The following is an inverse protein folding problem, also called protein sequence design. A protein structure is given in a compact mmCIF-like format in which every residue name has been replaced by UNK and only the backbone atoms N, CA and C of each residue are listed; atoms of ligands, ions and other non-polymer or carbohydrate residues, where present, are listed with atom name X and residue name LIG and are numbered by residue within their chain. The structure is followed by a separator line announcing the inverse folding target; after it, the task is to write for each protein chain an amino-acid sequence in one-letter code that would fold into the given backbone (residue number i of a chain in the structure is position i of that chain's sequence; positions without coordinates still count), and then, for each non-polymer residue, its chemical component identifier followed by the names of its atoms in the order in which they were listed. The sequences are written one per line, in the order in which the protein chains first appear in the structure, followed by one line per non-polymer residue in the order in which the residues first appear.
data_IF_473002328944
#
_entry.id   IF_473002328944
#
_cell.length_a   1.000
_cell.length_b   1.000
_cell.length_c   1.000
_cell.angle_alpha   90.00
_cell.angle_beta   90.00
_cell.angle_gamma   90.00
#
_symmetry.space_group_name_H-M   'P 1'
#
loop_
_entity.id
_entity.type
_entity.pdbx_description
1 polymer ?
#
# COMPACT_ATOMS: atom_id res chain seq x y z
N UNK A 1 -28.96 -8.63 10.78
CA UNK A 1 -27.54 -8.84 10.09
C UNK A 1 -27.11 -9.74 11.13
N UNK A 2 -26.20 -11.11 10.36
CA UNK A 2 -25.49 -12.15 10.78
C UNK A 2 -24.20 -11.60 11.79
N UNK A 3 -23.89 -11.93 12.86
CA UNK A 3 -21.96 -11.36 13.35
C UNK A 3 -21.56 -12.55 12.52
N UNK A 4 -20.50 -11.57 11.95
CA UNK A 4 -18.97 -12.47 11.21
C UNK A 4 -18.01 -12.76 12.57
N UNK A 5 -18.00 -11.66 13.47
CA UNK A 5 -16.47 -11.31 14.38
C UNK A 5 -17.49 -10.54 15.41
N UNK A 6 -16.84 -11.19 16.57
CA UNK A 6 -17.32 -10.02 17.34
C UNK A 6 -16.04 -10.03 18.73
N UNK A 7 -15.80 -8.81 19.18
CA UNK A 7 -14.77 -8.86 20.07
C UNK A 7 -15.37 -7.99 21.21
N UNK A 8 -15.18 -8.57 22.57
CA UNK A 8 -15.50 -8.25 23.85
C UNK A 8 -14.49 -7.89 24.87
N UNK A 9 -13.72 -6.68 25.27
CA UNK A 9 -13.08 -7.06 25.93
C UNK A 9 -11.74 -7.54 25.96
N UNK A 10 -11.53 -7.52 24.42
CA UNK A 10 -9.87 -8.33 24.47
C UNK A 10 -8.96 -7.07 24.59
N UNK A 11 -8.23 -7.69 25.33
CA UNK A 11 -6.71 -7.02 25.76
C UNK A 11 -5.53 -8.06 25.50
N UNK A 12 -4.62 -8.00 24.60
CA UNK A 12 -3.32 -7.85 24.44
C UNK A 12 -2.43 -7.21 24.40
N UNK A 13 -0.93 -7.69 25.40
CA UNK A 13 0.02 -6.36 26.43
C UNK A 13 1.24 -6.80 25.94
N UNK A 14 1.52 -7.52 24.59
CA UNK A 14 2.74 -7.63 24.02
C UNK A 14 3.53 -6.58 23.62
N UNK A 15 4.54 -5.80 23.98
CA UNK A 15 4.68 -4.64 23.13
C UNK A 15 3.86 -3.24 23.09
N UNK A 16 3.46 -3.05 22.14
CA UNK A 16 2.36 -1.82 22.08
C UNK A 16 0.93 -2.08 22.24
N UNK A 17 1.09 -3.23 22.87
CA UNK A 17 -0.46 -3.54 23.00
C UNK A 17 -1.69 -3.38 22.09
N UNK A 18 -2.76 -4.18 22.49
CA UNK A 18 -4.17 -3.86 22.10
C UNK A 18 -5.06 -3.91 23.01
N UNK A 19 -6.15 -3.03 22.90
CA UNK A 19 -7.38 -3.15 23.69
C UNK A 19 -8.30 -2.64 23.01
N UNK A 20 -9.62 -3.42 22.61
CA UNK A 20 -10.89 -3.25 22.03
C UNK A 20 -12.02 -3.79 23.13
N UNK A 21 -12.65 -2.45 23.46
CA UNK A 21 -13.60 -2.72 24.81
C UNK A 21 -14.67 -3.22 24.11
N UNK A 22 -15.16 -3.26 23.00
CA UNK A 22 -15.89 -4.34 21.86
C UNK A 22 -16.21 -3.51 20.58
N UNK A 23 -16.38 -4.59 20.16
CA UNK A 23 -16.39 -4.56 18.61
C UNK A 23 -17.03 -5.93 17.50
N UNK A 24 -18.28 -5.00 17.03
CA UNK A 24 -18.98 -6.60 16.42
C UNK A 24 -19.26 -6.12 14.33
N UNK A 25 -18.37 -6.91 14.05
CA UNK A 25 -18.24 -7.02 12.52
C UNK A 25 -19.33 -7.63 12.10
N UNK A 26 -20.41 -6.71 11.15
CA UNK A 26 -21.57 -8.03 10.45
C UNK A 26 -21.51 -8.37 9.13
N UNK A 27 -21.56 -8.99 8.30
CA UNK A 27 -22.04 -8.93 6.95
C UNK A 27 -22.68 -8.01 5.88
N UNK A 28 -21.71 -7.18 4.80
CA UNK A 28 -22.30 -6.78 4.06
C UNK A 28 -21.94 -5.07 4.66
N UNK A 29 -21.00 -5.03 5.69
CA UNK A 29 -20.43 -3.90 6.28
C UNK A 29 -19.03 -3.18 5.77
N UNK A 30 -19.09 -1.94 5.27
CA UNK A 30 -17.66 -1.44 5.10
C UNK A 30 -17.70 -0.42 6.07
N UNK A 31 -15.76 -1.09 6.85
CA UNK A 31 -15.52 -0.82 8.00
C UNK A 31 -14.51 0.34 7.06
N UNK A 32 -14.23 1.86 8.34
CA UNK A 32 -12.61 2.28 8.06
C UNK A 32 -12.01 2.25 9.57
N UNK A 33 -11.11 1.11 9.98
CA UNK A 33 -10.50 1.83 10.87
C UNK A 33 -9.29 2.56 11.12
N UNK A 34 -9.12 3.96 11.39
CA UNK A 34 -8.78 4.62 11.25
C UNK A 34 -7.20 4.59 12.60
N UNK A 35 -6.18 5.26 11.91
CA UNK A 35 -5.02 4.84 12.88
C UNK A 35 -3.81 5.29 12.10
N UNK A 36 -2.60 6.39 13.15
CA UNK A 36 -1.45 6.84 12.77
C UNK A 36 -0.31 5.40 12.46
N UNK A 37 0.32 5.61 11.83
CA UNK A 37 1.37 4.25 11.80
C UNK A 37 2.12 4.47 13.04
N UNK A 38 1.55 2.71 13.55
CA UNK A 38 2.57 2.45 14.94
C UNK A 38 1.54 2.45 15.67
N UNK A 39 0.37 3.33 15.42
CA UNK A 39 -1.33 3.12 16.73
C UNK A 39 -1.51 1.78 17.35
N UNK A 40 -1.24 0.75 16.53
CA UNK A 40 -1.65 -1.02 16.45
C UNK A 40 -2.20 -1.51 15.51
N UNK A 41 -2.74 -0.77 14.29
CA UNK A 41 -3.67 -1.51 13.32
C UNK A 41 -2.98 -3.13 12.64
N UNK A 42 -1.78 -2.78 13.37
CA UNK A 42 -1.49 -4.40 12.52
C UNK A 42 -1.08 -5.35 13.72
N UNK A 43 -1.70 -4.90 14.79
CA UNK A 43 -1.84 -6.42 15.94
C UNK A 43 -3.52 -6.47 15.91
N UNK A 44 -4.06 -5.56 15.06
CA UNK A 44 -5.57 -5.82 14.82
C UNK A 44 -6.03 -6.56 13.63
N UNK A 45 -5.38 -6.33 12.65
CA UNK A 45 -5.21 -7.11 11.43
C UNK A 45 -4.73 -8.46 11.88
N UNK A 46 -4.02 -8.82 12.35
CA UNK A 46 -2.82 -10.55 12.98
C UNK A 46 -4.28 -10.75 13.97
N UNK A 47 -4.98 -10.17 14.55
CA UNK A 47 -6.12 -10.37 15.71
C UNK A 47 -7.53 -11.18 14.56
N UNK A 48 -7.57 -10.08 13.93
CA UNK A 48 -9.00 -11.04 13.18
C UNK A 48 -8.67 -12.64 12.14
N UNK A 49 -7.69 -12.01 11.69
CA UNK A 49 -6.81 -13.43 10.99
C UNK A 49 -6.64 -14.48 11.84
N UNK A 50 -6.50 -14.22 13.03
CA UNK A 50 -6.53 -15.51 14.21
C UNK A 50 -4.48 -15.43 14.46
N UNK A 51 -3.69 -14.56 14.01
CA UNK A 51 -2.67 -14.94 13.76
C UNK A 51 -2.07 -14.24 15.44
N UNK A 52 -3.62 -13.88 16.22
CA UNK A 52 -2.64 -13.16 17.21
C UNK A 52 -3.36 -13.94 18.62
N UNK A 53 -2.76 -14.33 19.22
CA UNK A 53 -3.58 -14.60 20.33
C UNK A 53 -3.83 -13.37 21.60
N UNK A 54 -5.27 -13.77 22.58
CA UNK A 54 -5.37 -12.70 23.59
C UNK A 54 -5.14 -13.40 24.71
N UNK A 55 -4.85 -12.50 25.89
CA UNK A 55 -4.67 -12.74 27.26
C UNK A 55 -5.93 -12.54 28.06
N UNK A 56 -6.35 -11.97 27.64
CA UNK A 56 -8.08 -11.52 28.06
C UNK A 56 -9.20 -11.25 26.77
N UNK A 57 -10.36 -11.47 27.30
CA UNK A 57 -11.29 -10.68 26.94
C UNK A 57 -12.23 -12.21 25.89
N UNK A 58 -13.07 -12.07 24.74
CA UNK A 58 -13.86 -13.20 24.01
C UNK A 58 -13.47 -12.43 22.67
N UNK A 59 -12.91 -13.13 21.49
CA UNK A 59 -12.86 -13.52 20.49
C UNK A 59 -13.73 -14.54 19.49
N UNK A 60 -14.91 -14.14 19.77
CA UNK A 60 -15.74 -14.99 18.53
C UNK A 60 -15.74 -14.62 16.99
N UNK A 61 -15.70 -15.68 16.29
CA UNK A 61 -15.59 -15.85 14.99
C UNK A 61 -16.56 -16.72 14.61
N UNK A 62 -18.05 -16.34 14.06
CA UNK A 62 -19.27 -16.92 13.60
C UNK A 62 -18.71 -17.45 12.54
N UNK A 63 -17.08 -17.24 11.59
CA UNK A 63 -17.03 -18.01 10.26
C UNK A 63 -15.79 -18.17 10.51
N UNK A 64 -15.24 -19.37 9.46
CA UNK A 64 -13.76 -20.06 9.52
C UNK A 64 -12.89 -19.12 9.35
N UNK A 65 -11.64 -19.28 10.35
CA UNK A 65 -10.58 -18.24 9.46
C UNK A 65 -10.52 -18.45 8.11
N UNK A 66 -10.36 -19.45 7.12
CA UNK A 66 -9.99 -19.62 5.55
C UNK A 66 -11.56 -18.63 5.52
N UNK A 67 -12.27 -18.18 5.68
CA UNK A 67 -13.40 -17.09 5.37
C UNK A 67 -12.69 -16.00 5.16
N UNK A 68 -11.51 -15.43 5.71
CA UNK A 68 -11.29 -13.78 6.42
C UNK A 68 -9.83 -14.21 5.08
N UNK A 69 -9.99 -13.14 4.41
CA UNK A 69 -8.75 -12.59 3.48
C UNK A 69 -8.32 -11.41 4.14
N UNK A 70 -6.84 -11.77 4.39
CA UNK A 70 -5.62 -10.26 4.83
C UNK A 70 -5.07 -10.18 3.67
N UNK A 71 -5.15 -8.35 2.95
CA UNK A 71 -4.79 -7.77 2.14
C UNK A 71 -3.65 -6.58 2.84
N UNK A 72 -2.30 -7.19 2.79
CA UNK A 72 -1.37 -6.05 3.29
C UNK A 72 -0.20 -5.90 2.85
N UNK A 73 0.57 -5.05 2.76
CA UNK A 73 1.66 -5.14 2.24
C UNK A 73 2.83 -6.28 2.34
N UNK A 74 2.52 -6.54 3.62
CA UNK A 74 3.30 -8.01 4.71
C UNK A 74 3.20 -8.99 3.58
N UNK A 75 1.85 -9.39 3.11
CA UNK A 75 1.15 -10.60 2.35
C UNK A 75 1.37 -10.63 1.09
N UNK A 76 1.44 -9.71 0.49
CA UNK A 76 1.91 -9.09 -0.48
C UNK A 76 3.81 -9.53 -0.80
N UNK A 77 4.09 -9.03 -0.26
CA UNK A 77 5.61 -9.69 -0.09
C UNK A 77 6.09 -10.68 0.27
N UNK A 78 5.53 -10.88 1.02
CA UNK A 78 5.37 -12.88 1.38
C UNK A 78 4.84 -13.96 -0.18
N UNK A 79 4.09 -13.37 -0.77
CA UNK A 79 3.66 -13.75 -2.16
C UNK A 79 5.52 -13.38 -3.21
N UNK A 80 5.69 -12.42 -3.06
CA UNK A 80 6.78 -12.43 -4.13
C UNK A 80 8.06 -12.42 -3.28
N UNK A 81 8.04 -12.75 -2.60
CA UNK A 81 9.58 -13.63 -2.27
C UNK A 81 9.47 -15.13 -2.63
N UNK A 82 8.23 -15.44 -1.78
CA UNK A 82 7.79 -16.97 -2.49
C UNK A 82 8.11 -17.56 -3.85
N UNK A 83 7.66 -16.50 -4.41
CA UNK A 83 7.28 -16.85 -6.22
C UNK A 83 9.43 -16.80 -6.61
N UNK A 84 9.86 -15.71 -5.72
CA UNK A 84 11.21 -15.49 -6.07
C UNK A 84 11.86 -16.45 -5.80
N UNK A 85 12.02 -16.98 -5.01
CA UNK A 85 12.35 -18.76 -4.28
C UNK A 85 12.25 -19.43 -5.22
N UNK A 86 11.01 -20.04 -5.55
CA UNK A 86 10.53 -20.47 -6.58
C UNK A 86 11.57 -20.73 -8.25
N UNK A 87 11.68 -19.58 -8.61
CA UNK A 87 12.22 -19.20 -9.67
C UNK A 87 14.02 -19.13 -9.23
N UNK A 88 14.24 -18.89 -8.36
CA UNK A 88 15.77 -19.82 -8.22
C UNK A 88 16.05 -20.95 -8.01
N UNK A 89 15.51 -21.73 -7.80
CA UNK A 89 15.26 -23.35 -6.85
C UNK A 89 15.09 -24.06 -8.54
N UNK A 90 14.43 -23.57 -9.28
CA UNK A 90 14.62 -24.27 -10.73
C UNK A 90 15.96 -24.19 -11.71
N UNK A 91 16.45 -25.64 -12.00
CA UNK A 91 17.56 -25.41 -12.96
C UNK A 91 16.72 -25.11 -13.91
N UNK A 92 15.77 -24.85 -14.68
CA UNK A 92 15.20 -24.58 -15.82
C UNK A 92 15.39 -22.67 -16.21
N UNK A 93 15.52 -22.43 -17.59
CA UNK A 93 15.78 -21.03 -17.54
C UNK A 93 14.86 -20.24 -17.69
N UNK A 94 15.54 -19.02 -16.62
CA UNK A 94 14.58 -17.87 -16.31
C UNK A 94 13.70 -17.39 -16.40
N UNK A 95 13.03 -17.78 -17.85
CA UNK A 95 11.53 -17.05 -18.13
C UNK A 95 10.74 -18.16 -18.46
N UNK A 96 11.07 -19.38 -17.88
CA UNK A 96 9.91 -20.75 -17.56
C UNK A 96 9.36 -20.75 -16.00
N UNK A 97 10.09 -20.34 -15.05
CA UNK A 97 9.77 -20.31 -13.74
C UNK A 97 8.72 -19.61 -13.23
N UNK A 98 8.09 -20.08 -12.25
CA UNK A 98 6.93 -18.93 -11.27
C UNK A 98 5.60 -19.15 -11.90
N UNK A 99 4.84 -19.11 -10.77
CA UNK A 99 3.65 -19.01 -10.85
C UNK A 99 2.66 -18.06 -11.88
N UNK A 100 1.94 -18.65 -12.55
CA UNK A 100 1.02 -17.50 -13.46
C UNK A 100 0.05 -16.74 -12.39
N UNK A 101 -0.23 -15.95 -13.14
CA UNK A 101 -1.56 -15.04 -12.85
C UNK A 101 -2.99 -15.84 -12.65
N UNK A 102 -3.29 -16.68 -13.67
CA UNK A 102 -4.15 -17.68 -13.43
C UNK A 102 -4.37 -18.45 -12.52
N UNK A 103 -3.26 -19.42 -11.98
CA UNK A 103 -2.78 -20.06 -11.25
C UNK A 103 -3.18 -20.14 -10.02
N UNK A 104 -3.22 -18.35 -9.33
CA UNK A 104 -3.45 -17.95 -8.44
C UNK A 104 -5.26 -17.75 -8.18
N UNK A 105 -5.81 -18.24 -9.22
CA UNK A 105 -7.15 -17.77 -9.14
C UNK A 105 -7.69 -19.30 -9.31
N UNK A 106 -9.02 -19.47 -9.03
CA UNK A 106 -9.79 -20.81 -8.75
C UNK A 106 -9.88 -21.24 -10.23
N UNK A 107 -9.96 -22.34 -10.59
CA UNK A 107 -9.55 -22.54 -12.35
C UNK A 107 -11.40 -22.50 -13.13
N UNK A 108 -11.90 -22.88 -12.05
CA UNK A 108 -13.85 -22.33 -13.09
C UNK A 108 -14.24 -21.15 -12.30
N UNK A 109 -13.25 -19.80 -12.23
CA UNK A 109 -13.76 -18.74 -11.73
C UNK A 109 -12.76 -17.78 -13.20
N UNK A 110 -12.22 -18.66 -13.93
CA UNK A 110 -11.53 -17.33 -14.84
C UNK A 110 -12.34 -16.89 -15.99
N UNK A 111 -13.64 -17.10 -16.25
CA UNK A 111 -14.39 -16.36 -17.20
C UNK A 111 -15.51 -15.31 -16.21
N UNK A 112 -14.73 -15.08 -14.89
CA UNK A 112 -16.09 -14.16 -13.95
C UNK A 112 -15.69 -12.44 -14.16
N UNK A 113 -16.45 -11.64 -14.29
CA UNK A 113 -16.19 -10.75 -14.73
C UNK A 113 -15.75 -9.57 -14.04
N UNK A 114 -14.88 -9.53 -12.71
CA UNK A 114 -14.18 -9.21 -11.64
C UNK A 114 -13.13 -8.78 -12.60
N UNK A 115 -12.33 -9.69 -12.81
CA UNK A 115 -10.97 -10.07 -13.81
C UNK A 115 -10.94 -8.89 -14.42
N UNK A 116 -11.95 -8.79 -15.61
CA UNK A 116 -12.15 -7.47 -16.46
C UNK A 116 -12.37 -5.90 -15.67
N UNK A 117 -13.05 -6.29 -14.86
CA UNK A 117 -13.10 -5.12 -13.84
C UNK A 117 -11.98 -4.20 -13.56
N UNK A 118 -11.25 -5.20 -12.54
CA UNK A 118 -9.83 -4.76 -12.21
C UNK A 118 -8.45 -5.16 -13.11
N UNK A 119 -9.20 -4.80 -14.62
CA UNK A 119 -8.15 -4.76 -15.78
C UNK A 119 -6.80 -5.95 -15.65
N UNK A 120 -7.31 -7.17 -15.30
CA UNK A 120 -6.26 -7.97 -15.08
C UNK A 120 -6.14 -8.83 -16.19
N UNK A 121 -7.56 -9.57 -17.14
CA UNK A 121 -7.08 -10.67 -18.22
C UNK A 121 -6.16 -10.13 -19.08
N UNK A 122 -5.04 -9.57 -19.13
CA UNK A 122 -4.40 -9.60 -20.34
C UNK A 122 -3.29 -10.04 -19.44
N UNK A 123 -3.53 -10.01 -18.13
CA UNK A 123 -2.03 -10.70 -17.45
C UNK A 123 -2.26 -11.88 -16.96
N UNK A 124 -3.09 -12.75 -17.47
CA UNK A 124 -3.60 -14.00 -16.65
C UNK A 124 -2.51 -14.95 -17.15
N UNK A 125 -1.68 -14.97 -18.34
CA UNK A 125 -0.54 -15.62 -18.95
C UNK A 125 0.53 -15.32 -18.54
N UNK A 126 0.70 -14.29 -17.55
CA UNK A 126 1.89 -13.34 -17.06
C UNK A 126 2.35 -13.96 -15.94
N UNK A 127 3.79 -14.10 -15.58
CA UNK A 127 4.21 -14.77 -14.10
C UNK A 127 3.94 -13.51 -13.14
N UNK A 128 3.44 -14.21 -12.00
CA UNK A 128 3.17 -13.53 -11.21
C UNK A 128 4.38 -12.26 -10.58
N UNK A 129 5.84 -12.62 -10.45
CA UNK A 129 7.03 -11.25 -10.86
C UNK A 129 7.02 -10.25 -11.64
N UNK A 130 5.79 -10.66 -13.12
CA UNK A 130 6.24 -10.00 -14.20
C UNK A 130 4.96 -8.62 -13.34
N UNK A 131 4.51 -8.92 -12.47
CA UNK A 131 3.28 -7.72 -12.17
C UNK A 131 3.88 -6.38 -11.69
N UNK A 132 3.45 -5.52 -11.68
CA UNK A 132 3.67 -3.96 -10.90
C UNK A 132 2.91 -4.53 -9.78
N UNK A 133 3.57 -3.74 -8.79
CA UNK A 133 2.90 -3.23 -7.10
C UNK A 133 1.46 -3.06 -7.21
N UNK A 134 0.80 -1.77 -8.26
CA UNK A 134 -0.83 -2.55 -8.25
C UNK A 134 -1.53 -3.53 -9.13
N UNK A 135 -0.79 -4.16 -9.81
CA UNK A 135 -1.60 -5.43 -10.36
C UNK A 135 -1.20 -6.25 -9.82
N UNK A 136 -0.37 -6.73 -8.87
CA UNK A 136 -0.36 -7.75 -7.45
C UNK A 136 -1.34 -7.76 -6.43
N UNK A 137 -1.49 -6.26 -6.41
CA UNK A 137 -2.52 -5.95 -5.08
C UNK A 137 -3.91 -6.11 -5.55
N UNK A 138 -4.00 -5.95 -7.14
CA UNK A 138 -5.54 -6.48 -7.33
C UNK A 138 -6.00 -8.05 -7.72
N UNK A 139 -4.95 -8.78 -8.03
CA UNK A 139 -4.87 -9.57 -8.01
C UNK A 139 -5.11 -10.45 -6.39
N UNK A 140 -4.36 -9.79 -5.30
CA UNK A 140 -4.78 -10.44 -4.44
C UNK A 140 -5.83 -9.98 -3.68
N UNK A 141 -6.60 -8.75 -4.08
CA UNK A 141 -8.15 -8.78 -3.98
C UNK A 141 -9.08 -9.37 -4.73
N UNK A 142 -8.79 -9.23 -6.21
CA UNK A 142 -9.64 -10.45 -6.98
C UNK A 142 -10.07 -12.34 -6.49
N UNK A 143 -8.13 -12.87 -5.91
CA UNK A 143 -8.31 -14.02 -5.69
C UNK A 143 -9.64 -14.31 -4.46
N UNK A 144 -8.79 -13.36 -3.29
CA UNK A 144 -10.20 -13.36 -1.89
C UNK A 144 -11.57 -13.10 -2.57
N UNK A 145 -11.93 -12.37 -3.51
CA UNK A 145 -13.27 -12.41 -3.70
C UNK A 145 -13.74 -13.41 -4.44
N UNK A 146 -13.00 -14.42 -5.59
CA UNK A 146 -12.74 -15.28 -6.23
C UNK A 146 -12.93 -16.33 -5.53
N UNK A 147 -12.54 -16.79 -4.41
CA UNK A 147 -12.69 -17.96 -3.03
C UNK A 147 -13.96 -17.59 -2.09
N UNK A 148 -14.54 -16.87 -2.60
CA UNK A 148 -16.16 -16.46 -1.47
C UNK A 148 -15.53 -16.29 -0.20
N UNK A 149 -14.35 -15.55 0.24
CA UNK A 149 -14.06 -14.75 1.73
C UNK A 149 -15.02 -13.69 1.70
N UNK A 150 -15.70 -14.31 3.23
CA UNK A 150 -16.93 -13.46 4.24
C UNK A 150 -16.44 -11.93 4.77
N UNK A 151 -15.17 -12.11 5.36
CA UNK A 151 -14.42 -10.58 5.83
C UNK A 151 -13.20 -10.43 4.88
N UNK A 152 -12.85 -9.76 4.12
CA UNK A 152 -11.95 -8.81 4.08
C UNK A 152 -11.26 -8.44 4.75
N UNK A 153 -9.70 -7.76 5.75
CA UNK A 153 -9.03 -7.16 6.01
C UNK A 153 -7.73 -6.58 5.17
N UNK A 154 -8.09 -5.07 5.20
CA UNK A 154 -7.10 -4.72 3.62
C UNK A 154 -5.98 -3.88 4.71
N UNK A 155 -5.07 -3.66 4.78
CA UNK A 155 -4.16 -2.50 5.76
C UNK A 155 -3.74 -1.77 4.37
N UNK A 156 -4.37 -0.93 4.48
CA UNK A 156 -3.76 0.68 3.29
C UNK A 156 -3.77 0.21 2.28
N UNK A 157 -5.18 -0.28 1.57
CA UNK A 157 -4.95 -1.03 0.41
C UNK A 157 -5.07 -0.03 -0.95
N UNK A 158 -5.17 1.07 -1.12
CA UNK A 158 -4.77 2.37 -1.94
C UNK A 158 -3.39 2.64 -1.96
N UNK A 159 -2.18 2.37 -0.79
CA UNK A 159 -1.01 2.74 -0.98
C UNK A 159 -0.09 2.90 -2.17
N UNK A 160 0.21 3.73 -2.68
CA UNK A 160 1.20 3.57 -3.84
C UNK A 160 0.71 2.99 -5.52
N UNK A 161 -0.83 2.98 -5.12
CA UNK A 161 -1.48 2.69 -6.54
C UNK A 161 -2.10 4.27 -7.37
N UNK A 162 -2.58 3.92 -8.68
CA UNK A 162 -2.66 4.89 -9.21
C UNK A 162 -4.09 5.39 -9.72
N UNK A 163 -5.03 6.34 -9.18
CA UNK A 163 -6.17 6.50 -9.60
C UNK A 163 -6.97 5.34 -10.32
N UNK A 164 -6.56 5.09 -11.32
CA UNK A 164 -7.77 4.16 -11.85
C UNK A 164 -7.38 2.41 -11.43
N UNK A 165 -6.45 2.25 -10.96
CA UNK A 165 -6.36 1.12 -9.70
C UNK A 165 -7.42 1.33 -8.25
N UNK A 166 -6.90 2.27 -7.49
CA UNK A 166 -7.84 2.91 -6.30
C UNK A 166 -9.32 2.74 -6.78
N UNK A 167 -9.65 3.56 -7.92
CA UNK A 167 -11.56 3.54 -8.19
C UNK A 167 -11.47 1.61 -8.51
N UNK A 168 -10.94 1.44 -9.42
CA UNK A 168 -11.09 -0.32 -9.50
C UNK A 168 -11.33 -1.28 -8.50
N UNK A 169 -10.33 -0.72 -7.44
CA UNK A 169 -10.32 -1.79 -6.29
C UNK A 169 -11.84 -1.26 -5.38
N UNK A 170 -12.02 -0.05 -5.33
CA UNK A 170 -12.89 0.40 -4.23
C UNK A 170 -14.17 -0.06 -4.83
N UNK A 171 -14.73 0.07 -6.12
CA UNK A 171 -15.88 -0.31 -6.98
C UNK A 171 -15.79 -1.86 -6.47
N UNK A 172 -14.76 -3.10 -6.75
CA UNK A 172 -15.08 -4.20 -6.38
C UNK A 172 -14.95 -4.48 -4.81
N UNK A 173 -14.56 -3.68 -3.87
CA UNK A 173 -15.50 -3.74 -2.38
C UNK A 173 -16.44 -3.48 -2.58
N UNK A 174 -17.05 -2.44 -3.07
CA UNK A 174 -18.51 -1.91 -2.88
C UNK A 174 -19.11 -3.11 -3.35
N UNK A 175 -18.99 -3.60 -4.37
CA UNK A 175 -20.13 -4.49 -4.71
C UNK A 175 -19.39 -6.30 -3.78
N UNK A 176 -18.37 -6.36 -3.21
CA UNK A 176 -18.48 -7.32 -2.65
C UNK A 176 -19.32 -6.93 -1.18
N UNK A 177 -19.66 -5.91 -0.95
CA UNK A 177 -20.76 -5.24 0.59
C UNK A 177 -21.93 -6.01 0.14
N UNK A 178 -22.41 -5.22 -1.09
CA UNK A 178 -23.37 -5.29 -1.61
C UNK A 178 -24.05 -6.78 -1.72
N UNK A 179 -23.41 -7.43 -1.77
CA UNK A 179 -22.69 -9.13 -1.40
C UNK A 179 -22.89 -9.71 -0.49
N UNK A 180 -22.86 -9.06 0.74
CA UNK A 180 -22.33 -9.50 2.27
C UNK A 180 -21.91 -9.58 2.96
N UNK A 181 -20.54 -9.52 2.02
CA UNK A 181 -19.14 -9.82 2.35
C UNK A 181 -18.74 -8.42 3.65
N UNK A 182 -18.40 -8.35 4.32
CA UNK A 182 -17.46 -7.18 5.50
C UNK A 182 -16.22 -6.91 4.91
N UNK A 183 -15.95 -5.81 4.33
CA UNK A 183 -15.11 -5.47 4.24
C UNK A 183 -14.04 -4.39 5.44
N UNK A 184 -13.18 -4.11 5.81
CA UNK A 184 -12.24 -3.53 6.59
C UNK A 184 -10.95 -3.27 6.01
N UNK A 185 -11.09 -1.87 6.22
CA UNK A 185 -10.22 -1.06 5.88
C UNK A 185 -9.54 -0.25 6.91
N UNK A 186 -7.96 -0.61 6.98
CA UNK A 186 -7.13 0.09 7.85
C UNK A 186 -6.28 0.91 7.10
N UNK A 187 -7.23 2.53 7.47
CA UNK A 187 -6.39 3.44 6.73
C UNK A 187 -5.36 4.89 7.49
N UNK A 188 -4.46 5.06 7.48
CA UNK A 188 -3.55 5.96 7.47
C UNK A 188 -3.73 7.53 7.38
N UNK A 189 -4.29 7.26 6.25
CA UNK A 189 -4.88 8.58 5.64
C UNK A 189 -5.96 8.82 5.19
N UNK A 190 -6.80 9.92 5.62
CA UNK A 190 -8.13 10.34 5.73
C UNK A 190 -8.79 10.59 4.39
N UNK A 191 -7.34 11.20 3.43
CA UNK A 191 -8.10 11.12 1.48
C UNK A 191 -8.64 9.87 1.37
N UNK A 192 -8.08 8.77 1.80
CA UNK A 192 -8.15 7.66 1.00
C UNK A 192 -9.69 6.92 1.70
N UNK A 193 -10.62 7.23 2.52
CA UNK A 193 -11.62 7.04 3.14
C UNK A 193 -12.74 6.98 1.90
N UNK A 194 -12.92 5.65 0.98
CA UNK A 194 -14.24 5.43 0.22
C UNK A 194 -16.12 5.97 0.63
N UNK A 195 -16.54 6.43 -0.14
CA UNK A 195 -17.91 6.56 0.09
C UNK A 195 -19.10 5.73 0.57
N UNK A 196 -18.60 4.59 -0.10
CA UNK A 196 -19.39 3.36 0.57
C UNK A 196 -19.05 2.91 1.89
N UNK A 197 -18.18 3.45 2.80
CA UNK A 197 -17.64 3.21 3.89
C UNK A 197 -18.93 3.80 5.02
N UNK A 198 -19.36 3.18 5.74
CA UNK A 198 -21.07 3.45 6.72
C UNK A 198 -20.18 3.23 8.44
N UNK A 199 -18.93 2.49 8.75
CA UNK A 199 -18.84 2.30 9.60
C UNK A 199 -17.67 3.12 10.17
N UNK A 200 -16.85 2.98 11.70
CA UNK A 200 -15.94 3.53 11.77
C UNK A 200 -15.41 3.17 12.81
N UNK A 201 -13.88 3.21 13.18
CA UNK A 201 -13.15 3.19 14.27
C UNK A 201 -12.14 3.88 14.39
N UNK A 202 -11.25 4.20 15.30
CA UNK A 202 -10.22 5.14 15.63
C UNK A 202 -9.25 4.19 16.39
N UNK A 203 -7.87 3.75 16.22
CA UNK A 203 -6.91 3.20 16.76
C UNK A 203 -5.83 4.32 17.26
N UNK A 204 -5.76 4.22 18.62
CA UNK A 204 -4.62 5.09 19.24
C UNK A 204 -4.17 4.32 20.62
N UNK A 205 -2.84 4.27 20.63
CA UNK A 205 -1.74 4.26 21.97
C UNK A 205 -2.43 2.66 22.13
N UNK A 206 -2.88 1.50 20.46
CA UNK A 206 -3.41 0.08 21.03
C UNK A 206 -4.40 -0.12 21.37
N UNK A 207 -5.53 1.21 21.14
CA UNK A 207 -7.26 1.13 21.80
C UNK A 207 -8.09 1.34 20.75
N UNK A 208 -8.69 0.48 20.31
CA UNK A 208 -9.70 0.51 19.55
C UNK A 208 -10.84 1.35 19.89
N UNK A 209 -11.33 3.06 19.49
CA UNK A 209 -12.43 2.82 20.02
C UNK A 209 -13.37 2.91 18.32
N UNK A 210 -14.77 2.40 18.94
CA UNK A 210 -16.06 2.07 17.39
C UNK A 210 -16.60 3.31 17.70
N UNK A 211 -16.92 4.25 16.25
CA UNK A 211 -17.31 5.59 16.51
C UNK A 211 -19.06 5.04 16.43
N UNK A 212 -19.97 6.00 16.72
CA UNK A 212 -21.18 5.42 17.14
C UNK A 212 -21.74 6.60 16.35
N UNK A 213 -21.97 7.19 15.98
CA UNK A 213 -22.13 8.18 14.98
C UNK A 213 -23.44 7.75 14.04
N UNK A 214 -24.38 8.84 14.39
CA UNK A 214 -25.40 8.62 13.77
C UNK A 214 -25.71 8.86 12.14
N UNK A 215 -24.88 9.54 11.40
CA UNK A 215 -24.35 9.46 10.04
C UNK A 215 -22.96 9.61 9.82
N UNK A 216 -22.43 9.27 8.66
CA UNK A 216 -21.40 8.61 7.75
C UNK A 216 -20.74 10.42 7.75
N UNK A 217 -21.17 11.73 7.76
CA UNK A 217 -20.86 12.96 7.90
C UNK A 217 -20.21 13.31 9.43
N UNK A 218 -21.18 13.04 10.37
CA UNK A 218 -20.94 13.30 12.01
C UNK A 218 -19.93 12.08 12.32
N UNK A 219 -19.54 10.76 12.06
CA UNK A 219 -18.37 9.88 11.97
C UNK A 219 -17.16 10.62 11.23
N UNK A 220 -16.92 11.32 10.60
CA UNK A 220 -16.07 11.84 9.65
C UNK A 220 -15.59 13.29 10.47
N UNK A 221 -16.50 14.31 11.55
CA UNK A 221 -16.07 14.89 12.19
C UNK A 221 -15.51 14.19 13.22
N UNK A 222 -16.07 13.62 13.97
CA UNK A 222 -15.80 13.16 15.19
C UNK A 222 -13.78 12.16 15.29
N UNK A 223 -14.11 11.64 13.58
CA UNK A 223 -12.39 10.87 13.34
C UNK A 223 -11.76 12.22 13.16
N UNK A 224 -12.31 13.03 12.57
CA UNK A 224 -11.22 14.76 12.63
C UNK A 224 -10.68 15.05 14.04
N UNK A 225 -11.80 15.08 14.77
CA UNK A 225 -11.17 15.73 15.96
C UNK A 225 -10.20 14.61 16.59
N UNK A 226 -10.25 13.02 16.82
CA UNK A 226 -9.19 12.39 17.26
C UNK A 226 -8.45 12.80 16.61
N UNK A 227 -8.24 12.73 15.43
CA UNK A 227 -6.80 13.15 14.73
C UNK A 227 -6.35 14.39 15.04
N UNK A 228 -6.77 15.50 15.54
CA UNK A 228 -6.54 17.09 15.91
C UNK A 228 -6.00 17.07 16.78
N UNK A 229 -6.70 15.94 18.30
CA UNK A 229 -6.17 16.13 19.63
C UNK A 229 -4.61 15.27 19.37
N UNK A 230 -4.37 14.00 18.84
CA UNK A 230 -3.35 13.21 18.70
C UNK A 230 -2.09 14.18 18.08
N UNK A 231 -2.45 15.15 16.95
CA UNK A 231 -1.39 16.03 15.88
C UNK A 231 -0.74 17.24 17.36
N UNK A 232 -1.52 17.65 18.37
CA UNK A 232 -0.72 18.64 19.26
C UNK A 232 -0.19 17.80 19.80
N UNK A 233 0.41 16.96 20.40
CA UNK A 233 1.19 15.28 20.82
C UNK A 233 2.57 15.58 20.34
N UNK A 234 2.55 16.27 19.02
CA UNK A 234 3.69 16.04 18.20
C UNK A 234 4.96 17.10 18.92
N UNK A 235 6.26 16.46 19.47
CA UNK A 235 7.43 17.55 19.96
C UNK A 235 7.74 18.30 18.71
N UNK A 236 7.98 20.12 18.85
CA UNK A 236 8.54 20.74 17.36
C UNK A 236 9.47 19.93 16.94
N UNK A 237 10.00 20.07 15.85
CA UNK A 237 11.85 20.23 15.22
C UNK A 237 11.73 20.81 16.07
N UNK A 238 13.02 21.06 16.29
CA UNK A 238 13.89 21.93 17.33
C UNK A 238 14.75 22.47 15.85
N UNK A 239 14.80 24.03 16.38
CA UNK A 239 14.67 24.69 15.37
C UNK A 239 16.27 24.03 15.13
N UNK A 240 16.86 23.97 15.46
CA UNK A 240 18.99 23.53 15.01
C UNK A 240 18.84 22.61 14.20
N UNK A 241 18.35 21.96 14.14
CA UNK A 241 17.93 20.70 13.63
C UNK A 241 17.69 20.56 11.83
N UNK A 242 17.47 22.23 11.11
CA UNK A 242 17.59 22.51 9.81
C UNK A 242 19.08 23.53 9.80
N UNK A 243 20.34 22.72 9.71
CA UNK A 243 21.22 23.12 9.10
C UNK A 243 21.17 23.00 7.11
N UNK A 244 20.04 24.19 6.96
CA UNK A 244 20.55 24.10 6.11
C UNK A 244 21.89 24.24 5.25
N UNK A 245 22.19 23.39 4.66
CA UNK A 245 23.63 23.48 3.62
C UNK A 245 23.35 24.37 2.83
N UNK A 246 23.89 25.08 2.89
CA UNK A 246 23.83 26.75 1.55
C UNK A 246 24.72 25.94 0.20
N UNK A 247 24.01 25.18 -0.42
CA UNK A 247 24.59 24.84 -1.78
C UNK A 247 24.40 26.18 -2.94
N UNK A 248 25.59 26.84 -3.36
CA UNK A 248 25.56 27.63 -4.28
C UNK A 248 25.72 27.68 -5.82
N UNK A 249 25.19 26.14 -6.04
CA UNK A 249 25.11 26.22 -7.71
C UNK A 249 23.75 26.57 -7.71
N UNK A 250 23.09 26.76 -8.78
CA UNK A 250 21.95 27.02 -9.39
C UNK A 250 20.44 25.79 -9.47
N UNK A 251 21.24 24.37 -9.58
CA UNK A 251 20.41 23.76 -9.70
C UNK A 251 21.35 22.48 -8.91
N UNK A 252 20.19 21.97 -8.07
CA UNK A 252 20.63 20.82 -7.10
C UNK A 252 20.73 19.55 -8.05
N UNK A 253 20.13 19.84 -9.13
CA UNK A 253 19.38 18.10 -10.06
C UNK A 253 19.35 18.86 -11.34
N UNK A 254 20.18 18.55 -12.46
CA UNK A 254 20.01 18.88 -13.88
C UNK A 254 19.92 17.39 -14.60
N UNK A 255 18.73 17.82 -15.39
CA UNK A 255 18.85 16.91 -16.71
C UNK A 255 18.61 17.16 -18.01
N UNK A 256 19.16 16.75 -19.11
CA UNK A 256 19.15 18.03 -20.55
C UNK A 256 18.98 16.40 -21.40
N UNK A 257 17.60 16.53 -21.80
CA UNK A 257 17.25 15.87 -22.80
C UNK A 257 17.66 14.73 -23.05
N UNK A 258 17.75 13.93 -21.34
CA UNK A 258 17.64 12.43 -20.77
C UNK A 258 16.39 11.44 -21.74
N UNK A 259 16.54 10.30 -21.98
CA UNK A 259 15.79 9.20 -22.48
C UNK A 259 16.42 7.90 -22.07
N UNK A 260 15.42 7.19 -21.42
CA UNK A 260 15.63 5.79 -20.75
C UNK A 260 14.59 4.82 -21.59
N UNK A 261 15.44 3.54 -21.67
CA UNK A 261 14.85 2.65 -21.87
C UNK A 261 14.80 1.62 -21.72
N UNK A 262 13.67 0.41 -21.19
CA UNK A 262 13.62 -0.66 -21.32
C UNK A 262 13.34 -1.56 -22.38
N UNK A 263 13.93 -2.65 -22.65
CA UNK A 263 13.24 -3.84 -23.36
C UNK A 263 13.08 -2.72 -24.64
N UNK A 264 13.72 -1.68 -24.96
CA UNK A 264 13.74 -0.98 -26.68
C UNK A 264 12.62 0.13 -26.22
N UNK A 265 11.97 -0.20 -25.38
CA UNK A 265 10.66 0.98 -24.49
C UNK A 265 11.11 2.15 -24.48
N UNK A 266 10.39 3.29 -24.67
CA UNK A 266 11.23 4.91 -23.79
C UNK A 266 10.22 4.69 -22.40
N UNK A 267 10.58 4.78 -21.47
CA UNK A 267 10.32 4.86 -20.26
C UNK A 267 10.24 6.65 -20.04
N UNK A 268 11.27 7.22 -20.44
CA UNK A 268 11.33 8.58 -20.15
C UNK A 268 11.97 9.04 -21.66
N UNK A 269 11.45 9.70 -21.86
CA UNK A 269 11.54 10.44 -23.82
C UNK A 269 11.90 11.95 -23.70
N UNK A 270 13.36 12.17 -23.73
CA UNK A 270 13.62 13.70 -24.22
C UNK A 270 13.78 14.51 -23.06
N UNK A 271 14.08 13.67 -22.08
CA UNK A 271 13.25 15.25 -20.22
C UNK A 271 14.39 15.93 -20.27
N UNK A 272 14.53 17.06 -20.20
CA UNK A 272 14.93 17.97 -19.36
C UNK A 272 13.97 18.63 -18.62
N UNK A 273 14.53 18.77 -17.16
CA UNK A 273 14.07 18.72 -15.58
C UNK A 273 15.17 19.17 -15.12
N UNK A 274 14.79 20.39 -13.57
CA UNK A 274 16.04 20.60 -13.01
C UNK A 274 15.06 21.14 -11.86
N UNK A 275 15.37 20.91 -10.95
CA UNK A 275 15.76 21.11 -8.94
C UNK A 275 16.19 22.41 -9.13
N UNK A 276 16.03 23.50 -8.20
CA UNK A 276 16.47 24.53 -7.80
C UNK A 276 16.74 23.91 -5.98
N UNK A 277 17.78 24.81 -5.28
CA UNK A 277 18.13 24.71 -3.91
C UNK A 277 16.91 25.25 -3.68
N UNK A 278 16.34 24.76 -2.19
CA UNK A 278 15.29 25.08 -1.44
C UNK A 278 13.61 24.98 -2.45
N UNK A 279 14.00 24.19 -3.64
CA UNK A 279 12.44 24.01 -4.34
C UNK A 279 12.01 23.06 -3.75
N UNK A 280 10.61 22.71 -3.77
CA UNK A 280 10.24 21.67 -3.33
C UNK A 280 9.52 21.06 -4.42
N UNK A 281 9.39 20.12 -5.15
CA UNK A 281 8.74 19.11 -6.37
C UNK A 281 8.65 18.19 -5.50
N UNK A 282 6.35 17.90 -6.63
CA UNK A 282 6.20 17.04 -6.75
C UNK A 282 6.04 16.50 -8.08
N UNK A 283 6.54 15.19 -8.25
CA UNK A 283 6.35 14.09 -9.22
C UNK A 283 5.22 13.24 -9.25
N UNK A 284 3.93 13.67 -10.04
CA UNK A 284 2.69 13.07 -10.21
C UNK A 284 2.69 11.91 -10.90
N UNK A 285 2.02 10.78 -11.55
CA UNK A 285 1.62 10.10 -12.42
C UNK A 285 1.26 8.97 -12.72
N UNK A 286 0.78 8.09 -13.70
CA UNK A 286 0.19 6.82 -13.68
C UNK A 286 1.47 6.00 -13.06
N UNK A 287 1.07 4.57 -12.42
CA UNK A 287 1.57 3.88 -12.37
C UNK A 287 2.41 3.05 -13.55
N UNK A 288 3.96 2.64 -13.79
CA UNK A 288 4.68 2.88 -15.09
C UNK A 288 5.26 4.17 -15.98
N UNK A 289 4.20 5.09 -15.29
CA UNK A 289 5.10 6.29 -16.31
C UNK A 289 6.84 6.87 -15.93
N UNK A 290 7.43 5.73 -15.23
CA UNK A 290 8.85 6.47 -15.40
C UNK A 290 9.59 7.36 -13.94
N UNK A 291 8.24 7.22 -12.96
CA UNK A 291 8.43 8.48 -11.71
C UNK A 291 9.87 7.71 -11.18
N UNK A 292 10.04 6.57 -10.87
CA UNK A 292 11.15 5.66 -9.91
C UNK A 292 12.15 5.87 -10.43
N UNK A 293 11.77 5.72 -11.96
CA UNK A 293 12.96 5.53 -13.51
C UNK A 293 13.55 7.13 -13.16
N UNK A 294 13.10 8.06 -13.18
CA UNK A 294 13.28 9.67 -13.24
C UNK A 294 14.15 9.38 -11.38
N UNK A 295 13.42 9.51 -10.58
CA UNK A 295 14.46 9.49 -9.37
C UNK A 295 15.46 8.66 -9.35
N UNK A 296 15.62 7.36 -9.64
CA UNK A 296 16.69 6.95 -9.85
C UNK A 296 17.98 7.32 -11.26
N UNK A 297 17.33 8.06 -11.47
CA UNK A 297 18.52 9.07 -12.41
C UNK A 297 19.28 10.01 -11.67
N UNK A 298 18.43 10.62 -10.81
CA UNK A 298 19.26 11.88 -9.75
C UNK A 298 19.82 10.99 -8.92
N UNK A 299 19.55 10.04 -7.91
CA UNK A 299 20.49 9.11 -7.27
C UNK A 299 21.10 8.06 -7.63
N UNK A 300 21.61 8.08 -8.70
CA UNK A 300 22.28 7.32 -9.83
C UNK A 300 22.37 5.81 -9.02
N UNK A 301 21.01 5.64 -9.08
CA UNK A 301 20.40 4.26 -8.91
C UNK A 301 20.26 3.43 -10.35
N UNK A 302 19.72 4.24 -11.54
CA UNK A 302 19.21 4.15 -12.93
C UNK A 302 20.55 4.10 -13.55
N UNK A 303 20.99 2.65 -13.77
CA UNK A 303 22.66 3.03 -14.50
C UNK A 303 22.59 3.81 -16.05
N UNK A 304 21.42 3.92 -16.56
CA UNK A 304 21.53 4.61 -17.73
C UNK A 304 21.68 6.58 -17.52
N UNK A 305 21.58 7.13 -16.18
CA UNK A 305 22.46 7.88 -15.94
C UNK A 305 23.55 8.54 -16.21
N UNK A 306 24.45 7.67 -16.87
CA UNK A 306 25.65 7.63 -17.81
C UNK A 306 25.76 7.76 -18.46
N UNK A 307 24.95 7.45 -19.33
CA UNK A 307 24.29 7.28 -20.62
C UNK A 307 23.67 8.69 -21.03
N UNK A 308 23.15 9.36 -20.10
CA UNK A 308 22.42 11.02 -20.11
C UNK A 308 23.02 12.28 -19.93
N UNK A 309 22.67 12.95 -20.27
CA UNK A 309 23.01 14.70 -19.64
C UNK A 309 22.41 14.81 -17.79
N UNK A 310 23.11 14.16 -17.35
CA UNK A 310 22.52 14.62 -15.96
C UNK A 310 23.74 14.77 -15.31
N UNK A 311 23.58 15.73 -14.00
CA UNK A 311 24.04 16.86 -13.21
C UNK A 311 23.28 17.15 -11.95
N UNK A 312 23.87 16.24 -11.15
CA UNK A 312 23.83 16.54 -9.73
C UNK A 312 25.07 16.91 -8.43
N UNK A 313 23.95 17.75 -7.85
CA UNK A 313 25.08 18.55 -6.79
C UNK A 313 26.46 19.52 -7.64
N UNK A 314 26.07 19.45 -8.91
CA UNK A 314 27.16 20.25 -9.80
C UNK A 314 28.47 18.95 -10.21
N UNK A 315 27.84 17.97 -10.13
CA UNK A 315 28.68 16.76 -10.84
C UNK A 315 27.92 16.55 -11.90
N UNK A 316 28.83 16.28 -12.86
CA UNK A 316 28.13 15.74 -14.10
C UNK A 316 28.40 14.24 -14.25
N UNK A 317 27.29 13.24 -14.33
CA UNK A 317 26.96 11.87 -14.09
C UNK A 317 28.07 11.00 -15.43
N UNK A 318 29.51 10.41 -15.00
CA UNK A 318 29.91 9.83 -15.92
C UNK A 318 31.54 10.55 -16.52
N UNK A 319 31.97 11.52 -15.49
CA UNK A 319 33.51 12.42 -15.94
C UNK A 319 34.21 11.97 -14.68
N UNK A 320 33.70 10.64 -14.01
CA UNK A 320 34.86 10.10 -13.36
C UNK A 320 34.95 9.96 -11.33
N UNK A 321 33.62 10.92 -10.95
CA UNK A 321 33.00 11.43 -9.91
C UNK A 321 32.61 9.27 -9.14
N UNK A 322 32.33 9.32 -7.78
CA UNK A 322 31.60 8.27 -7.03
C UNK A 322 30.64 8.12 -6.72
N UNK A 323 29.73 7.61 -6.82
CA UNK A 323 28.29 7.37 -6.54
C UNK A 323 28.30 7.68 -4.89
N UNK A 324 29.27 7.67 -4.26
CA UNK A 324 29.19 7.83 -2.56
C UNK A 324 29.30 9.53 -2.40
N UNK A 325 30.05 10.10 -3.98
CA UNK A 325 30.37 11.55 -3.41
C UNK A 325 29.05 12.16 -3.68
N UNK A 326 27.75 11.37 -4.16
CA UNK A 326 26.57 12.13 -4.58
C UNK A 326 25.78 11.72 -3.51
N UNK A 327 25.79 10.33 -3.21
CA UNK A 327 25.04 9.70 -2.22
C UNK A 327 24.93 10.44 -0.93
N UNK A 328 26.42 10.97 -0.08
CA UNK A 328 26.48 11.38 0.80
C UNK A 328 25.79 12.64 1.20
N UNK A 329 25.35 13.55 0.00
CA UNK A 329 24.15 14.55 -0.03
C UNK A 329 22.86 14.14 -0.46
N UNK A 330 22.23 12.78 -0.55
CA UNK A 330 21.02 12.66 -0.45
C UNK A 330 20.60 11.85 0.84
N UNK A 331 19.73 12.72 1.46
CA UNK A 331 19.33 12.32 2.53
C UNK A 331 18.54 10.31 2.81
#
# INVERSE_FOLDING_TARGET
MTSLVELVCVAHFVGDGLNIPAWRICGGQGWCIFGRNGSGKQLLDRLLVGELSTEAGLVDRGIAIADIALISFESQQAVYEHERRLAATDLLTEDESGTRVADFLPSDRLGDPLIDQLNLRHRLQAFYRELSTGESRKLLVLKALLEDSRLLVCDNPFDGLDPGAVAAISSAFEHAIQRGVAVILLLSNRSDIPAWVTCFGYVEDGVLAVLNAGSREQALIELGECVAESSQAQPGIPDDAIALSHYDAPFIAELAGCTVRYGGRPVIHELSFSIAPLQHTLVTGENGAGKSTLLGLITGDCPQCFSNDVTVFGHRRGTGESVWDIKRHLG
#
